data_IF_635365258165
#
_entry.id   IF_635365258165
#
_cell.length_a   1.000
_cell.length_b   1.000
_cell.length_c   1.000
_cell.angle_alpha   90.00
_cell.angle_beta   90.00
_cell.angle_gamma   90.00
#
_symmetry.space_group_name_H-M   'P 1'
#
loop_
_entity.id
_entity.type
_entity.pdbx_description
1 polymer ?
#
# COMPACT_ATOMS: atom_id res chain seq x y z
N UNK A 1 -35.71 21.07 14.65
CA UNK A 1 -34.69 19.78 14.96
C UNK A 1 -34.97 18.82 13.78
N UNK A 2 -35.36 18.61 12.46
CA UNK A 2 -35.09 17.57 11.51
C UNK A 2 -34.10 17.94 10.33
N UNK A 3 -32.97 18.79 10.58
CA UNK A 3 -32.06 18.92 9.71
C UNK A 3 -30.78 18.25 10.03
N UNK A 4 -30.44 17.93 11.38
CA UNK A 4 -29.74 17.63 12.03
C UNK A 4 -29.28 16.25 12.23
N UNK A 5 -31.02 15.81 12.11
CA UNK A 5 -31.32 13.99 11.86
C UNK A 5 -31.26 13.75 10.40
N UNK A 6 -31.36 14.56 9.61
CA UNK A 6 -31.56 14.61 8.18
C UNK A 6 -29.98 14.20 7.50
N UNK A 7 -28.89 15.29 8.01
CA UNK A 7 -27.61 15.28 7.38
C UNK A 7 -27.15 14.08 8.26
N UNK A 8 -27.40 13.43 10.04
CA UNK A 8 -26.52 12.34 10.30
C UNK A 8 -26.81 10.99 9.39
N UNK A 9 -27.83 11.16 8.79
CA UNK A 9 -28.71 9.60 7.91
C UNK A 9 -28.08 9.77 6.95
N UNK A 10 -27.70 10.97 6.20
CA UNK A 10 -26.87 10.86 4.64
C UNK A 10 -25.71 11.03 4.97
N UNK A 11 -24.75 11.31 6.06
CA UNK A 11 -23.43 11.20 6.11
C UNK A 11 -22.99 9.70 6.38
N UNK A 12 -23.76 9.06 7.07
CA UNK A 12 -23.52 7.48 7.68
C UNK A 12 -23.90 6.78 6.34
N UNK A 13 -25.09 6.82 5.53
CA UNK A 13 -25.37 6.44 4.65
C UNK A 13 -24.32 6.20 3.20
N UNK A 14 -23.67 7.89 3.50
CA UNK A 14 -22.33 7.80 2.61
C UNK A 14 -21.55 7.26 3.04
N UNK A 15 -21.00 6.99 4.10
CA UNK A 15 -19.83 6.50 4.85
C UNK A 15 -19.67 5.03 4.61
N UNK A 16 -21.01 4.26 4.40
CA UNK A 16 -20.94 3.00 4.40
C UNK A 16 -21.28 2.49 2.53
N UNK A 17 -21.51 3.57 1.52
CA UNK A 17 -21.75 3.16 0.10
C UNK A 17 -20.14 3.41 -0.52
N UNK A 18 -19.51 4.53 0.70
CA UNK A 18 -18.39 4.99 -0.70
C UNK A 18 -17.33 3.83 -0.28
N UNK A 19 -16.49 3.09 0.35
CA UNK A 19 -16.03 1.89 0.50
C UNK A 19 -16.42 1.20 -1.34
N UNK A 20 -17.56 0.74 -1.58
CA UNK A 20 -18.15 0.03 -2.58
C UNK A 20 -18.41 1.03 -4.34
N UNK A 21 -18.70 1.96 -3.63
CA UNK A 21 -19.11 3.47 -4.64
C UNK A 21 -18.23 4.59 -5.16
N UNK A 22 -17.15 4.64 -4.63
CA UNK A 22 -15.87 5.40 -4.82
C UNK A 22 -14.59 4.93 -5.15
N UNK A 23 -14.13 5.50 -6.09
CA UNK A 23 -12.57 5.13 -6.38
C UNK A 23 -12.13 6.82 -6.76
N UNK A 24 -10.45 6.75 -6.26
CA UNK A 24 -10.25 7.92 -7.49
C UNK A 24 -8.87 7.61 -7.65
N UNK A 25 -7.95 8.49 -7.86
CA UNK A 25 -7.07 8.62 -8.30
C UNK A 25 -6.09 9.72 -7.78
N UNK A 26 -5.40 9.46 -6.97
CA UNK A 26 -5.00 10.56 -5.92
C UNK A 26 -3.47 10.43 -6.84
N UNK A 27 -3.08 12.10 -7.03
CA UNK A 27 -1.84 12.00 -7.76
C UNK A 27 -1.54 13.39 -7.30
N UNK A 28 0.64 12.57 -7.15
CA UNK A 28 1.32 13.38 -6.92
C UNK A 28 2.82 13.37 -7.97
N UNK A 29 3.29 14.39 -7.93
CA UNK A 29 4.56 15.02 -8.87
C UNK A 29 5.18 15.42 -7.81
N UNK A 30 6.22 14.46 -7.70
CA UNK A 30 7.79 14.59 -6.98
C UNK A 30 8.83 14.75 -7.82
N UNK A 31 9.46 15.50 -7.19
CA UNK A 31 11.05 15.33 -7.35
C UNK A 31 12.08 15.62 -6.49
N UNK A 32 12.41 14.02 -6.25
CA UNK A 32 13.45 14.20 -4.70
C UNK A 32 14.76 15.08 -4.94
N UNK A 33 15.12 15.44 -4.33
CA UNK A 33 16.76 15.55 -4.43
C UNK A 33 17.66 14.57 -4.83
N UNK A 34 18.34 14.41 -5.90
CA UNK A 34 19.61 13.46 -6.57
C UNK A 34 18.69 12.97 -7.53
N UNK A 35 17.42 13.25 -7.56
CA UNK A 35 16.78 12.20 -8.93
C UNK A 35 17.16 12.61 -10.04
N UNK A 36 17.74 11.09 -10.85
CA UNK A 36 18.93 12.03 -12.41
C UNK A 36 17.71 12.68 -12.95
N UNK A 37 18.18 13.75 -13.60
CA UNK A 37 17.68 14.69 -14.49
C UNK A 37 17.54 13.65 -15.93
N UNK A 38 16.21 13.97 -16.41
CA UNK A 38 15.46 13.45 -17.77
C UNK A 38 14.68 12.09 -17.58
N UNK A 39 15.43 11.61 -16.34
CA UNK A 39 14.39 10.42 -15.73
C UNK A 39 12.75 10.66 -15.20
N UNK A 40 12.12 10.39 -15.74
CA UNK A 40 10.58 10.59 -15.71
C UNK A 40 9.96 9.08 -15.28
N UNK A 41 9.57 8.71 -14.13
CA UNK A 41 8.71 7.40 -14.13
C UNK A 41 7.23 8.04 -12.95
N UNK A 42 6.10 6.95 -13.53
CA UNK A 42 5.22 7.20 -13.15
C UNK A 42 5.02 6.13 -12.64
N UNK A 43 4.64 5.89 -11.36
CA UNK A 43 4.39 4.49 -10.47
C UNK A 43 2.74 4.45 -10.02
N UNK A 44 2.14 3.20 -10.40
CA UNK A 44 0.68 3.30 -9.83
C UNK A 44 0.99 2.59 -8.76
N UNK A 45 0.84 3.03 -7.31
CA UNK A 45 0.84 2.55 -5.84
C UNK A 45 -1.50 1.70 -5.80
N UNK A 46 -1.00 0.39 -5.59
CA UNK A 46 -2.83 0.26 -4.74
C UNK A 46 -1.92 -0.80 -3.42
N UNK A 47 -3.01 -0.48 -2.50
CA UNK A 47 -2.48 -0.67 -1.24
C UNK A 47 -4.21 -1.39 -0.50
N UNK A 48 -3.99 -2.26 0.23
CA UNK A 48 -5.06 -2.43 1.49
C UNK A 48 -6.30 -2.46 0.76
N UNK A 49 -6.03 -4.20 -0.13
CA UNK A 49 -7.32 -4.32 -0.39
C UNK A 49 -8.46 -5.16 -0.47
N UNK A 50 -7.81 -5.63 1.04
CA UNK A 50 -8.88 -6.68 1.81
C UNK A 50 -10.03 -7.11 1.14
N UNK A 51 -9.56 -8.10 0.24
CA UNK A 51 -10.39 -8.71 -0.67
C UNK A 51 -11.27 -9.67 -0.10
N UNK A 52 -12.78 -9.07 -0.13
CA UNK A 52 -14.16 -9.51 0.42
C UNK A 52 -14.98 -9.40 -0.05
N UNK A 53 -16.34 -10.25 0.08
CA UNK A 53 -17.76 -9.66 -0.24
C UNK A 53 -18.38 -8.95 0.98
N UNK A 54 -19.47 -8.15 0.79
CA UNK A 54 -19.59 -7.35 -0.72
C UNK A 54 -18.92 -6.20 -0.29
N UNK A 55 -17.56 -6.04 0.13
CA UNK A 55 -17.06 -4.49 0.01
C UNK A 55 -15.80 -4.31 -0.81
N UNK A 56 -15.31 -5.75 -1.22
CA UNK A 56 -14.22 -5.32 -2.05
C UNK A 56 -14.44 -7.13 -3.48
N UNK A 57 -15.41 -6.93 -4.23
CA UNK A 57 -15.52 -8.32 -4.76
C UNK A 57 -14.55 -8.29 -5.69
N UNK A 58 -14.54 -9.63 -6.40
CA UNK A 58 -13.63 -9.49 -7.60
C UNK A 58 -13.78 -8.74 -9.08
N UNK A 59 -15.18 -8.52 -9.20
CA UNK A 59 -15.74 -7.15 -9.82
C UNK A 59 -14.98 -6.13 -9.13
N UNK A 60 -15.29 -5.53 -8.30
CA UNK A 60 -14.56 -4.41 -7.90
C UNK A 60 -13.07 -4.53 -8.12
N UNK A 61 -12.56 -5.52 -7.89
CA UNK A 61 -10.94 -5.75 -8.16
C UNK A 61 -10.49 -5.74 -9.68
N UNK A 62 -11.70 -6.11 -10.22
CA UNK A 62 -11.39 -5.97 -11.93
C UNK A 62 -11.45 -4.81 -12.73
N UNK A 63 -12.19 -3.76 -11.58
CA UNK A 63 -12.13 -2.64 -12.34
C UNK A 63 -11.32 -1.83 -11.66
N UNK A 64 -10.76 -2.29 -10.44
CA UNK A 64 -9.29 -1.56 -9.88
C UNK A 64 -7.99 -1.94 -10.84
N UNK A 65 -8.12 -3.01 -11.43
CA UNK A 65 -7.23 -3.36 -12.38
C UNK A 65 -7.19 -2.63 -13.88
N UNK A 66 -8.36 -2.50 -13.93
CA UNK A 66 -8.95 -1.58 -15.51
C UNK A 66 -8.39 -0.84 -15.09
N UNK A 67 -8.68 0.30 -14.37
CA UNK A 67 -7.91 1.46 -13.89
C UNK A 67 -6.93 2.08 -13.94
N UNK A 68 -5.97 1.00 -13.05
CA UNK A 68 -5.07 1.19 -12.63
C UNK A 68 -3.95 1.28 -14.25
N UNK A 69 -4.45 0.23 -15.13
CA UNK A 69 -3.08 -0.18 -16.08
C UNK A 69 -3.70 1.12 -17.43
N UNK A 70 -5.40 1.70 -17.23
CA UNK A 70 -5.57 2.69 -17.70
C UNK A 70 -4.82 4.07 -17.34
N UNK A 71 -4.16 4.25 -16.50
CA UNK A 71 -3.36 5.02 -15.88
C UNK A 71 -2.22 4.90 -17.04
N UNK A 72 -1.61 4.19 -17.17
CA UNK A 72 -0.50 4.04 -18.26
C UNK A 72 0.95 4.30 -17.22
N UNK A 73 1.07 3.59 -16.13
CA UNK A 73 2.12 3.69 -15.42
C UNK A 73 3.57 2.99 -16.18
N UNK A 74 4.53 3.19 -15.52
CA UNK A 74 5.78 2.52 -16.08
C UNK A 74 6.18 1.44 -15.31
N UNK A 75 5.62 1.82 -14.08
CA UNK A 75 5.68 0.39 -13.02
C UNK A 75 4.43 0.51 -12.31
N UNK A 76 3.73 -0.96 -11.98
CA UNK A 76 2.77 -0.70 -10.77
C UNK A 76 3.63 -1.30 -9.10
N UNK A 77 3.26 -0.78 -7.70
CA UNK A 77 3.96 -1.49 -6.66
C UNK A 77 2.57 -1.74 -6.27
N UNK A 78 2.61 -2.56 -5.44
CA UNK A 78 1.47 -3.45 -3.86
C UNK A 78 1.79 -3.15 -2.76
N UNK A 79 0.86 -3.03 -2.45
CA UNK A 79 1.86 -1.74 -1.03
C UNK A 79 1.18 -3.12 0.17
N UNK A 80 0.53 -4.12 0.07
CA UNK A 80 0.56 -5.35 0.95
C UNK A 80 -1.52 -5.20 1.39
N UNK A 81 -1.39 -5.93 2.46
CA UNK A 81 -2.86 -6.02 2.92
C UNK A 81 -4.34 -6.35 1.94
N UNK A 82 -3.81 -8.00 1.17
CA UNK A 82 -4.54 -8.13 0.19
C UNK A 82 -5.83 -9.08 0.72
N UNK A 83 -5.61 -9.32 1.73
CA UNK A 83 -6.41 -10.10 2.72
C UNK A 83 -7.06 -9.34 3.60
N UNK A 84 -8.51 -9.62 3.74
CA UNK A 84 -9.57 -8.89 4.82
C UNK A 84 -9.53 -9.48 6.17
N UNK A 85 -9.44 -9.02 7.37
CA UNK A 85 -9.40 -9.35 8.63
C UNK A 85 -10.52 -8.79 9.37
N UNK A 86 -11.53 -7.98 8.41
CA UNK A 86 -12.30 -7.89 9.36
C UNK A 86 -13.78 -8.65 9.60
N UNK A 87 -14.70 -9.00 10.29
CA UNK A 87 -16.06 -9.60 10.51
C UNK A 87 -17.19 -9.27 9.72
N UNK A 88 -17.10 -8.25 9.14
CA UNK A 88 -18.53 -7.66 8.69
C UNK A 88 -18.29 -7.93 6.90
N UNK A 89 -18.45 -9.29 6.48
CA UNK A 89 -18.41 -9.98 5.31
C UNK A 89 -19.23 -11.41 5.01
N UNK A 90 -19.50 -11.48 3.95
CA UNK A 90 -20.51 -12.31 3.45
C UNK A 90 -19.47 -13.43 3.32
N UNK A 91 -18.29 -12.99 3.15
CA UNK A 91 -17.69 -14.28 1.93
C UNK A 91 -15.86 -13.80 2.15
N UNK A 92 -15.22 -14.54 2.61
CA UNK A 92 -12.97 -13.91 2.53
C UNK A 92 -13.31 -15.14 0.92
N UNK A 93 -12.35 -13.57 0.09
CA UNK A 93 -11.81 -14.19 -1.03
C UNK A 93 -11.07 -15.05 -1.33
N UNK A 94 -10.77 -16.27 -1.84
CA UNK A 94 -9.50 -17.13 -1.66
C UNK A 94 -7.98 -16.13 -2.25
N UNK A 95 -6.97 -16.64 -1.69
CA UNK A 95 -6.08 -15.62 -2.38
C UNK A 95 -5.61 -16.33 -4.05
N UNK A 96 -5.68 -17.21 -4.08
CA UNK A 96 -6.07 -17.56 -5.81
C UNK A 96 -6.77 -16.64 -6.69
N UNK A 97 -8.03 -16.64 -5.90
CA UNK A 97 -9.20 -16.24 -6.50
C UNK A 97 -9.02 -14.65 -7.04
N UNK A 98 -8.45 -13.70 -6.06
CA UNK A 98 -8.11 -12.40 -6.03
C UNK A 98 -6.60 -12.14 -6.63
N UNK A 99 -6.21 -12.92 -6.59
CA UNK A 99 -4.39 -12.77 -7.12
C UNK A 99 -4.51 -13.33 -8.53
N UNK A 100 -5.42 -14.11 -9.65
CA UNK A 100 -5.79 -14.47 -10.54
C UNK A 100 -6.60 -13.04 -11.04
N UNK A 101 -7.41 -12.67 -10.53
CA UNK A 101 -8.15 -11.23 -11.29
C UNK A 101 -6.45 -10.32 -10.97
N UNK A 102 -5.74 -10.19 -9.90
CA UNK A 102 -4.59 -8.82 -10.03
C UNK A 102 -3.20 -9.51 -11.19
N UNK A 103 -3.35 -10.84 -11.83
CA UNK A 103 -2.58 -11.04 -12.67
C UNK A 103 -2.91 -10.12 -14.20
N UNK A 104 -4.06 -9.14 -13.89
CA UNK A 104 -4.48 -8.54 -15.44
C UNK A 104 -3.78 -7.44 -14.89
N UNK A 105 -3.06 -6.93 -13.76
CA UNK A 105 -2.26 -5.74 -14.08
C UNK A 105 -0.76 -5.66 -14.91
N UNK A 106 -0.38 -4.95 -15.78
CA UNK A 106 0.17 -4.59 -16.70
C UNK A 106 0.59 -3.06 -16.85
N UNK A 107 2.38 -3.46 -16.53
CA UNK A 107 3.21 -1.97 -16.47
C UNK A 107 4.44 -2.51 -17.61
N UNK A 108 4.94 -2.20 -18.35
CA UNK A 108 6.50 -2.39 -18.62
C UNK A 108 8.01 -2.45 -18.13
N UNK A 109 7.55 -1.74 -17.03
CA UNK A 109 8.34 -2.61 -15.98
C UNK A 109 8.10 -3.29 -14.80
N UNK A 110 7.03 -3.84 -15.14
CA UNK A 110 6.56 -4.90 -14.26
C UNK A 110 5.58 -4.30 -12.93
N UNK A 111 4.89 -5.29 -12.36
CA UNK A 111 4.37 -5.32 -11.56
C UNK A 111 4.84 -6.14 -9.85
N UNK A 112 4.79 -5.64 -8.89
CA UNK A 112 5.77 -5.75 -7.74
C UNK A 112 5.11 -5.63 -6.48
N UNK A 113 5.36 -6.52 -5.44
CA UNK A 113 4.64 -6.61 -4.65
C UNK A 113 5.47 -6.85 -3.19
N UNK A 114 4.79 -6.04 -1.97
CA UNK A 114 5.45 -6.16 -0.65
C UNK A 114 3.79 -6.89 0.29
N UNK A 115 4.42 -7.34 1.13
CA UNK A 115 2.68 -8.28 2.19
C UNK A 115 2.77 -7.06 3.40
N UNK A 116 1.82 -6.90 3.80
CA UNK A 116 1.37 -6.28 4.67
C UNK A 116 0.64 -7.36 6.24
N UNK A 117 0.39 -6.83 6.84
CA UNK A 117 0.35 -7.07 8.59
C UNK A 117 -0.85 -8.51 8.53
N UNK A 118 -2.11 -7.97 7.72
CA UNK A 118 -3.29 -9.15 7.03
C UNK A 118 -2.55 -10.12 6.77
N UNK A 119 -2.10 -9.99 5.55
CA UNK A 119 -1.29 -10.74 4.78
C UNK A 119 -0.98 -12.11 5.87
N UNK A 120 0.02 -11.72 6.60
CA UNK A 120 0.50 -12.78 7.70
C UNK A 120 -0.72 -12.85 8.60
N UNK A 121 -1.20 -12.19 9.29
CA UNK A 121 -1.83 -12.06 10.22
C UNK A 121 -2.97 -13.54 10.26
N UNK A 122 -3.62 -13.53 9.26
CA UNK A 122 -4.87 -14.31 8.64
C UNK A 122 -4.60 -15.41 8.33
N UNK A 123 -2.96 -15.92 8.03
CA UNK A 123 -2.19 -17.27 7.65
C UNK A 123 -1.98 -18.03 9.05
N UNK A 124 -3.15 -18.48 9.69
CA UNK A 124 -2.91 -19.51 11.27
C UNK A 124 -1.76 -20.16 10.91
N UNK A 125 -1.38 -20.75 9.69
CA UNK A 125 -0.26 -21.84 9.71
C UNK A 125 1.12 -20.87 9.92
N UNK A 126 1.03 -20.16 9.05
CA UNK A 126 2.65 -18.85 9.23
C UNK A 126 2.90 -18.37 10.59
N UNK A 127 1.51 -17.78 11.61
CA UNK A 127 1.29 -17.57 12.77
C UNK A 127 1.95 -18.38 14.06
N UNK A 128 1.43 -19.79 13.57
CA UNK A 128 1.64 -20.70 14.49
C UNK A 128 3.17 -20.90 14.25
N UNK A 129 3.96 -21.33 12.83
CA UNK A 129 5.32 -21.80 12.65
C UNK A 129 6.23 -20.91 12.82
N UNK A 130 5.78 -19.36 12.60
CA UNK A 130 6.44 -18.00 12.29
C UNK A 130 7.52 -17.67 11.79
N UNK A 131 7.40 -18.62 10.46
CA UNK A 131 8.13 -18.60 9.17
C UNK A 131 7.15 -18.67 7.71
N UNK A 132 7.50 -17.66 6.52
CA UNK A 132 6.60 -17.75 5.38
C UNK A 132 7.22 -19.02 4.67
N UNK A 133 6.55 -18.74 3.67
CA UNK A 133 6.21 -17.48 2.51
C UNK A 133 4.52 -17.91 3.53
N UNK A 134 3.60 -16.75 2.92
CA UNK A 134 2.12 -16.90 3.51
C UNK A 134 1.20 -17.17 2.39
N UNK A 135 0.54 -17.46 2.92
CA UNK A 135 -1.05 -17.65 0.92
C UNK A 135 -0.97 -16.61 0.22
N UNK A 136 -1.13 -15.29 1.09
CA UNK A 136 -1.38 -14.19 0.09
C UNK A 136 0.33 -14.35 -0.66
N UNK A 137 1.79 -14.76 -0.37
CA UNK A 137 2.40 -14.71 -1.10
C UNK A 137 2.59 -15.34 -2.10
N UNK A 138 2.43 -16.70 -1.88
CA UNK A 138 2.40 -17.97 -2.99
C UNK A 138 1.40 -17.68 -3.87
N UNK A 139 0.40 -16.75 -3.77
CA UNK A 139 -0.93 -17.21 -4.54
C UNK A 139 -0.54 -15.86 -5.57
N UNK A 140 0.26 -14.52 -5.27
CA UNK A 140 0.67 -13.49 -5.78
C UNK A 140 2.18 -14.12 -7.00
N UNK A 141 3.08 -14.87 -6.44
CA UNK A 141 3.92 -15.41 -7.01
C UNK A 141 3.27 -16.52 -8.37
N UNK A 142 2.57 -17.10 -8.03
CA UNK A 142 2.17 -18.18 -8.98
C UNK A 142 1.73 -17.53 -9.83
N UNK A 143 0.71 -16.34 -9.57
CA UNK A 143 0.39 -15.54 -11.20
C UNK A 143 1.75 -14.52 -11.71
N UNK A 144 3.06 -14.67 -11.08
CA UNK A 144 3.75 -13.97 -11.78
C UNK A 144 4.30 -12.26 -11.03
N UNK A 145 3.44 -12.25 -9.88
CA UNK A 145 4.05 -10.72 -9.54
C UNK A 145 4.90 -11.22 -8.00
N UNK A 146 5.92 -11.10 -8.54
CA UNK A 146 6.77 -11.10 -7.69
C UNK A 146 7.09 -10.11 -6.33
N UNK A 147 7.14 -11.25 -4.93
CA UNK A 147 6.48 -10.51 -3.43
C UNK A 147 8.13 -10.44 -3.01
N UNK A 148 8.57 -9.48 -2.29
CA UNK A 148 9.86 -8.61 -1.64
C UNK A 148 10.14 -9.03 -0.42
N UNK A 149 10.36 -9.47 0.16
CA UNK A 149 10.58 -9.53 1.74
C UNK A 149 12.30 -9.63 1.76
N UNK A 150 12.15 -8.15 2.47
CA UNK A 150 13.78 -7.64 2.65
C UNK A 150 14.60 -8.15 1.49
N UNK A 151 14.13 -7.46 0.52
CA UNK A 151 15.01 -7.55 -1.17
C UNK A 151 14.78 -5.94 -2.14
N UNK A 152 15.31 -6.47 -3.04
CA UNK A 152 15.58 -5.48 -4.02
C UNK A 152 16.19 -5.61 -5.15
N UNK A 153 15.63 -4.96 -6.50
CA UNK A 153 15.53 -5.24 -7.97
C UNK A 153 16.04 -3.94 -8.56
N UNK A 154 17.51 -4.22 -9.25
CA UNK A 154 17.97 -2.93 -10.52
C UNK A 154 16.99 -2.85 -11.46
N UNK A 155 16.01 -1.83 -11.64
CA UNK A 155 15.49 -1.63 -12.53
C UNK A 155 15.86 -0.45 -13.67
N UNK A 156 15.62 -0.40 -14.69
CA UNK A 156 16.05 0.51 -15.72
C UNK A 156 14.73 1.08 -16.87
N UNK A 157 14.76 2.65 -16.92
CA UNK A 157 13.93 3.47 -17.89
C UNK A 157 14.93 3.98 -18.72
N UNK A 158 14.30 3.98 -19.59
CA UNK A 158 15.34 4.86 -20.67
C UNK A 158 16.80 5.20 -20.81
N UNK A 159 17.45 3.89 -20.61
CA UNK A 159 19.06 4.21 -19.74
C UNK A 159 19.25 4.20 -18.33
N UNK A 160 18.10 4.91 -17.63
CA UNK A 160 18.51 5.64 -16.28
C UNK A 160 18.36 4.54 -14.96
N UNK A 161 19.17 3.96 -14.52
CA UNK A 161 19.28 2.97 -13.80
C UNK A 161 18.05 3.20 -12.45
N UNK A 162 17.61 2.82 -11.44
CA UNK A 162 16.87 2.60 -10.21
C UNK A 162 16.68 1.33 -9.37
N UNK A 163 16.61 1.45 -8.17
CA UNK A 163 16.41 0.45 -7.15
C UNK A 163 14.72 0.43 -6.65
N UNK A 164 14.40 -0.69 -7.11
CA UNK A 164 12.84 -0.90 -6.05
C UNK A 164 13.63 -1.89 -5.33
N UNK A 165 12.70 -1.68 -3.77
CA UNK A 165 13.31 -2.23 -2.58
C UNK A 165 11.76 -2.42 -2.35
N UNK A 166 12.02 -3.52 -1.83
CA UNK A 166 10.97 -3.85 -0.64
C UNK A 166 11.12 -4.57 0.71
N UNK A 167 10.28 -3.96 1.63
CA UNK A 167 10.36 -4.17 3.59
C UNK A 167 10.13 -5.38 3.46
N UNK A 168 10.19 -6.43 4.19
CA UNK A 168 9.43 -7.18 5.25
C UNK A 168 8.65 -6.83 6.21
N UNK A 169 7.27 -7.28 5.97
CA UNK A 169 6.36 -6.26 7.39
C UNK A 169 6.87 -6.23 8.46
N UNK A 170 6.27 -5.14 8.99
CA UNK A 170 6.92 -4.65 10.30
C UNK A 170 5.95 -5.79 11.83
N UNK A 171 4.67 -5.66 11.34
CA UNK A 171 3.30 -6.14 12.02
C UNK A 171 3.31 -7.44 11.69
N UNK A 172 4.30 -8.09 10.99
CA UNK A 172 4.11 -9.96 10.92
C UNK A 172 3.45 -10.70 11.85
N UNK A 173 3.80 -10.62 12.65
CA UNK A 173 3.15 -11.27 14.17
C UNK A 173 2.33 -10.77 15.02
N UNK A 174 1.23 -11.36 15.12
CA UNK A 174 0.52 -10.89 16.21
C UNK A 174 0.72 -10.93 17.48
N UNK A 175 0.92 -10.02 17.92
CA UNK A 175 1.35 -9.83 19.60
C UNK A 175 0.78 -11.26 20.49
N UNK A 176 1.81 -11.83 21.14
CA UNK A 176 1.24 -12.89 21.80
C UNK A 176 0.49 -12.77 23.01
N UNK A 177 -0.78 -13.60 23.10
CA UNK A 177 -1.71 -13.52 23.86
C UNK A 177 -0.79 -13.61 25.48
N UNK A 178 -0.78 -12.40 26.81
CA UNK A 178 -0.30 -12.92 27.61
C UNK A 178 0.52 -13.70 28.56
N UNK A 179 1.19 -15.04 27.52
CA UNK A 179 2.13 -15.95 28.08
C UNK A 179 2.94 -16.04 27.32
N UNK A 180 3.15 -15.82 26.27
CA UNK A 180 4.74 -16.24 25.33
C UNK A 180 5.42 -14.61 25.13
N UNK A 181 6.68 -14.68 25.81
CA UNK A 181 7.33 -13.48 25.22
C UNK A 181 7.48 -13.68 23.79
N UNK A 182 6.89 -12.44 22.67
CA UNK A 182 7.19 -12.29 21.58
C UNK A 182 8.58 -12.07 20.94
N UNK A 183 9.88 -12.63 20.46
CA UNK A 183 11.28 -12.59 20.57
C UNK A 183 11.49 -11.21 19.34
N UNK A 184 10.35 -11.80 18.14
CA UNK A 184 9.96 -10.71 17.25
C UNK A 184 8.55 -10.35 16.96
N UNK A 185 8.33 -9.06 16.31
CA UNK A 185 7.25 -8.56 16.01
C UNK A 185 6.83 -8.54 14.46
N UNK A 186 7.77 -8.82 13.85
CA UNK A 186 8.27 -8.29 12.15
C UNK A 186 9.23 -9.29 11.90
N UNK A 187 9.05 -9.04 10.13
CA UNK A 187 10.13 -9.63 9.76
C UNK A 187 11.12 -8.65 8.94
N UNK A 188 10.88 -7.89 9.25
CA UNK A 188 11.56 -6.00 8.52
C UNK A 188 12.97 -6.30 9.02
N UNK A 189 13.71 -6.34 8.08
CA UNK A 189 15.40 -5.91 8.02
C UNK A 189 15.78 -4.52 6.86
N UNK A 190 15.72 -3.25 7.27
CA UNK A 190 15.91 -2.24 6.46
C UNK A 190 17.35 -2.21 6.24
N UNK A 191 17.95 -2.78 6.76
CA UNK A 191 19.48 -3.28 6.72
C UNK A 191 20.05 -3.71 5.86
N UNK A 192 19.60 -5.15 5.78
CA UNK A 192 19.89 -6.17 4.66
C UNK A 192 18.68 -6.16 3.59
N UNK A 193 17.72 -5.35 3.40
CA UNK A 193 17.06 -4.66 2.40
C UNK A 193 17.87 -3.64 1.24
N UNK A 194 18.48 -2.44 2.23
CA UNK A 194 19.51 -1.81 1.66
C UNK A 194 20.64 -2.22 1.05
N UNK A 195 20.98 -3.43 1.70
CA UNK A 195 22.31 -3.70 1.58
C UNK A 195 22.65 -4.60 -0.01
N UNK A 196 21.47 -4.39 -0.32
CA UNK A 196 21.22 -5.48 -1.93
C UNK A 196 21.17 -4.54 -2.75
N UNK A 197 21.57 -3.26 -2.53
CA UNK A 197 21.55 -2.01 -3.58
C UNK A 197 22.92 -1.65 -3.46
N UNK A 198 23.69 -1.77 -4.50
CA UNK A 198 25.05 -1.89 -4.76
C UNK A 198 25.69 -1.13 -5.47
N UNK A 199 25.02 -0.14 -6.26
CA UNK A 199 25.06 1.06 -6.93
C UNK A 199 24.79 2.63 -6.31
N UNK A 200 24.72 3.80 -6.67
CA UNK A 200 24.54 4.81 -6.46
C UNK A 200 23.42 5.36 -7.16
N UNK A 201 22.32 4.36 -7.89
CA UNK A 201 21.32 4.12 -8.68
C UNK A 201 20.07 4.80 -6.80
N UNK A 202 19.06 5.80 -7.65
CA UNK A 202 17.88 6.40 -6.92
C UNK A 202 17.51 4.65 -6.73
N UNK A 203 16.98 5.18 -5.15
CA UNK A 203 16.19 3.88 -4.24
C UNK A 203 14.64 4.41 -4.02
N UNK A 204 13.78 3.31 -4.87
CA UNK A 204 12.48 3.94 -4.35
C UNK A 204 12.05 2.33 -3.06
N UNK A 205 11.79 2.68 -2.55
CA UNK A 205 11.53 1.56 -0.96
C UNK A 205 9.44 0.91 -0.92
N UNK A 206 9.21 0.18 -1.34
CA UNK A 206 8.02 -0.29 -0.70
C UNK A 206 8.40 -0.79 0.61
N UNK A 207 7.11 -0.53 1.31
CA UNK A 207 7.10 -0.34 2.96
C UNK A 207 5.75 -0.66 3.49
N UNK A 208 5.10 -1.53 3.86
CA UNK A 208 3.63 -1.42 4.17
C UNK A 208 3.38 -0.08 5.08
N UNK A 209 4.14 -0.23 6.18
CA UNK A 209 4.04 0.53 7.61
C UNK A 209 4.40 1.94 7.14
N UNK A 210 3.84 2.95 7.52
CA UNK A 210 4.74 4.14 7.01
C UNK A 210 5.98 5.02 8.03
N UNK A 211 5.91 4.12 9.40
CA UNK A 211 6.63 4.82 10.08
C UNK A 211 7.70 4.16 10.55
N UNK A 212 8.31 3.04 9.08
CA UNK A 212 9.47 2.85 9.20
C UNK A 212 10.48 4.50 8.21
N UNK A 213 9.81 5.09 7.50
CA UNK A 213 9.98 6.24 6.91
C UNK A 213 11.39 7.42 8.11
N UNK A 214 11.19 6.84 9.75
CA UNK A 214 11.43 7.44 10.39
C UNK A 214 12.86 6.69 10.96
N UNK A 215 13.44 5.52 10.53
CA UNK A 215 14.68 4.90 9.88
C UNK A 215 15.26 4.84 8.85
N UNK A 216 14.35 5.30 7.67
CA UNK A 216 15.12 5.37 6.28
C UNK A 216 16.09 6.13 6.02
N UNK A 217 17.38 6.26 5.57
CA UNK A 217 18.05 7.47 5.24
C UNK A 217 18.08 8.10 3.95
N UNK A 218 18.51 9.46 4.14
CA UNK A 218 18.09 10.38 2.75
C UNK A 218 19.19 9.66 1.70
N UNK A 219 19.53 8.14 1.31
CA UNK A 219 19.79 7.44 0.09
C UNK A 219 18.49 7.05 -0.45
N UNK A 220 17.20 6.67 0.08
CA UNK A 220 16.23 6.68 -0.45
C UNK A 220 15.63 7.48 -1.03
N UNK A 221 15.24 7.77 -1.97
CA UNK A 221 14.20 8.78 -2.77
C UNK A 221 13.00 9.11 -2.49
N UNK A 222 11.99 7.72 -2.72
CA UNK A 222 10.78 7.87 -2.00
C UNK A 222 10.29 6.58 -1.13
N UNK A 223 9.35 7.00 -0.70
CA UNK A 223 8.93 5.43 0.14
C UNK A 223 7.54 5.60 -0.21
N UNK A 224 6.83 4.18 -0.25
CA UNK A 224 5.36 4.14 -0.90
C UNK A 224 4.77 3.03 0.31
N UNK A 225 3.73 3.90 0.76
CA UNK A 225 3.55 3.18 2.36
C UNK A 225 1.34 3.06 2.05
N UNK A 226 1.00 1.82 2.77
CA UNK A 226 -0.67 1.74 2.76
C UNK A 226 -0.49 1.70 4.70
N UNK A 227 -1.07 0.81 5.17
CA UNK A 227 -1.73 0.03 6.30
C UNK A 227 -2.39 0.98 7.11
N UNK A 228 -2.61 2.72 6.93
CA UNK A 228 -3.18 3.32 7.62
C UNK A 228 -4.38 3.49 7.38
N UNK A 229 -4.72 3.45 5.70
CA UNK A 229 -6.53 3.76 5.51
C UNK A 229 -6.84 4.59 5.16
N UNK A 230 -5.61 6.09 5.71
CA UNK A 230 -5.51 6.84 6.07
C UNK A 230 -6.46 7.68 7.03
N UNK A 231 -6.56 6.51 7.92
CA UNK A 231 -7.50 6.52 9.25
C UNK A 231 -9.12 6.09 9.01
N UNK A 232 -9.41 5.75 8.03
CA UNK A 232 -10.81 4.95 7.41
C UNK A 232 -12.12 6.83 7.46
N UNK A 233 -11.74 7.38 8.18
CA UNK A 233 -12.47 8.64 9.12
C UNK A 233 -11.59 9.65 9.39
N UNK A 234 -11.87 11.01 7.73
CA UNK A 234 -10.59 11.90 8.39
C UNK A 234 -11.59 13.05 7.99
N UNK A 235 -11.41 14.43 8.98
CA UNK A 235 -12.21 14.95 8.84
C UNK A 235 -11.52 16.31 9.43
N UNK A 236 -11.25 17.42 8.44
CA UNK A 236 -10.27 18.41 8.06
C UNK A 236 -8.83 18.08 8.55
N UNK A 237 -8.43 17.30 7.92
CA UNK A 237 -6.96 17.13 8.09
C UNK A 237 -6.69 15.71 9.24
N UNK A 238 -7.57 15.74 10.24
CA UNK A 238 -7.70 15.17 11.42
C UNK A 238 -8.26 13.96 11.43
N UNK A 239 -7.63 12.78 11.86
CA UNK A 239 -8.27 10.93 11.96
C UNK A 239 -8.42 10.70 13.46
N UNK A 240 -9.50 10.44 14.04
CA UNK A 240 -9.12 9.55 15.49
C UNK A 240 -8.54 8.38 15.04
N UNK A 241 -8.39 7.54 14.10
CA UNK A 241 -7.40 6.47 14.20
C UNK A 241 -6.27 6.90 13.13
N UNK A 242 -4.78 6.65 13.74
CA UNK A 242 -3.96 7.09 13.20
C UNK A 242 -2.65 5.74 14.16
N UNK A 243 -2.79 4.81 13.55
CA UNK A 243 -1.80 4.00 13.72
C UNK A 243 -0.24 4.63 13.75
N UNK A 244 -0.02 4.79 12.75
CA UNK A 244 1.26 5.59 12.47
C UNK A 244 1.54 6.61 12.85
N UNK A 245 0.49 7.85 13.41
CA UNK A 245 0.71 9.04 13.89
C UNK A 245 0.29 10.14 13.32
N UNK A 246 -0.55 11.05 13.40
CA UNK A 246 -1.65 11.89 12.71
C UNK A 246 -0.15 12.33 11.47
N UNK A 247 0.80 12.67 11.61
CA UNK A 247 2.28 12.62 10.39
C UNK A 247 1.68 11.51 9.37
N UNK A 248 2.06 10.77 9.99
CA UNK A 248 2.36 9.52 8.65
C UNK A 248 1.17 9.22 8.27
N UNK A 249 -0.16 9.69 8.50
CA UNK A 249 -1.79 8.93 8.06
C UNK A 249 -1.93 8.97 6.95
N UNK A 250 -1.61 10.19 5.80
CA UNK A 250 -2.13 10.24 4.79
C UNK A 250 -1.28 11.01 4.07
N UNK A 251 -0.90 10.31 2.42
CA UNK A 251 -0.82 11.72 1.28
C UNK A 251 0.96 11.92 1.23
N UNK A 252 1.10 13.03 1.26
CA UNK A 252 2.63 13.12 0.39
C UNK A 252 3.68 13.95 1.56
N UNK A 253 4.09 13.04 2.27
CA UNK A 253 5.27 14.00 3.85
C UNK A 253 6.60 14.26 3.07
N UNK A 254 7.10 14.91 3.51
CA UNK A 254 8.69 15.27 3.36
C UNK A 254 9.52 14.77 4.57
N UNK A 255 10.30 14.27 4.31
CA UNK A 255 11.04 13.31 6.28
C UNK A 255 12.87 13.23 5.55
N UNK A 256 13.37 12.40 5.82
CA UNK A 256 14.79 12.20 5.11
C UNK A 256 14.61 11.77 3.98
N UNK A 257 13.56 11.36 3.19
CA UNK A 257 13.24 11.25 1.81
C UNK A 257 11.91 11.52 1.38
N UNK A 258 11.20 11.41 0.42
CA UNK A 258 9.71 11.62 -0.06
C UNK A 258 8.71 10.35 0.34
N UNK A 259 7.57 10.70 1.19
CA UNK A 259 6.82 9.73 1.52
C UNK A 259 5.85 9.91 0.66
N UNK A 260 4.91 8.80 0.25
CA UNK A 260 3.41 8.63 -0.06
C UNK A 260 2.97 7.86 1.08
N UNK A 261 1.86 8.31 1.84
CA UNK A 261 1.01 7.06 2.49
C UNK A 261 -0.17 7.10 1.68
N UNK A 262 -0.60 6.04 1.42
CA UNK A 262 -1.90 5.88 0.72
C UNK A 262 -3.47 5.54 1.51
N UNK A 263 -4.25 6.11 1.26
CA UNK A 263 -5.97 6.34 1.64
C UNK A 263 -5.93 4.54 1.22
N UNK A 264 -5.42 3.61 0.94
CA UNK A 264 -5.83 2.22 0.31
C UNK A 264 -7.25 2.01 -0.06
N UNK A 265 -7.38 1.04 -0.50
CA UNK A 265 -8.82 0.63 -1.59
C UNK A 265 -9.67 -0.22 -0.78
N UNK A 266 -9.43 -1.14 0.65
CA UNK A 266 -10.50 -1.68 1.30
C UNK A 266 -10.71 -0.89 2.33
N UNK A 267 -11.18 -1.64 3.28
CA UNK A 267 -11.39 -1.55 4.64
C UNK A 267 -11.05 -2.74 5.73
N UNK A 268 -10.14 -1.82 6.38
CA UNK A 268 -9.62 -3.16 7.58
C UNK A 268 -10.51 -3.14 9.26
N UNK A 269 -10.88 -2.08 9.83
CA UNK A 269 -11.65 -2.40 10.70
C UNK A 269 -13.34 -2.60 11.03
N UNK A 270 -13.74 -1.71 10.00
CA UNK A 270 -15.09 -1.79 9.05
C UNK A 270 -15.42 -1.17 8.09
N UNK A 271 -16.47 -1.60 7.10
CA UNK A 271 -16.71 -0.87 6.14
C UNK A 271 -17.66 0.19 5.92
N UNK A 272 -16.66 1.50 6.55
CA UNK A 272 -16.99 2.39 6.54
C UNK A 272 -15.66 3.45 6.50
N UNK A 273 -16.11 5.13 5.19
CA UNK A 273 -15.17 5.84 4.65
C UNK A 273 -15.55 6.84 4.92
N UNK A 274 -15.02 8.11 5.92
CA UNK A 274 -15.03 9.23 5.55
C UNK A 274 -14.39 10.13 5.31
N UNK A 275 -14.14 10.36 4.48
CA UNK A 275 -13.21 12.03 3.81
C UNK A 275 -11.82 11.36 3.12
N UNK A 276 -12.07 9.51 3.35
CA UNK A 276 -10.60 9.19 2.22
C UNK A 276 -11.06 8.10 1.65
N UNK A 277 -11.80 8.36 0.52
CA UNK A 277 -12.34 7.68 -0.11
C UNK A 277 -11.55 6.86 -1.03
N UNK A 278 -11.50 5.55 -1.57
CA UNK A 278 -10.62 4.33 -1.76
C UNK A 278 -10.18 5.07 -3.33
N UNK A 279 -8.38 4.86 -3.02
CA UNK A 279 -7.68 5.54 -4.46
C UNK A 279 -6.77 4.54 -4.64
N UNK A 280 -6.15 4.72 -5.88
CA UNK A 280 -5.02 4.35 -6.50
C UNK A 280 -4.34 5.54 -6.45
N UNK A 281 -3.20 5.62 -6.15
CA UNK A 281 -1.89 6.42 -5.84
C UNK A 281 -1.24 6.58 -7.38
N UNK A 282 -1.22 7.47 -8.24
CA UNK A 282 0.11 7.69 -9.24
C UNK A 282 0.85 8.69 -9.23
N UNK A 283 2.43 8.12 -8.48
CA UNK A 283 3.09 9.23 -8.44
C UNK A 283 4.23 9.61 -10.04
N UNK A 284 4.35 10.66 -10.11
CA UNK A 284 5.33 11.06 -11.18
C UNK A 284 6.31 11.80 -10.64
N UNK A 285 7.57 10.79 -10.62
CA UNK A 285 8.94 11.35 -10.19
C UNK A 285 9.82 12.09 -11.18
N UNK A 286 9.98 12.98 -10.84
CA UNK A 286 11.18 13.89 -11.71
C UNK A 286 10.30 14.77 -12.94
N UNK A 287 8.75 14.94 -12.38
CA UNK A 287 8.23 15.97 -13.54
C UNK A 287 8.31 17.51 -13.28
N UNK A 288 8.44 17.81 -14.32
CA UNK A 288 8.97 19.49 -14.15
C UNK A 288 8.26 20.34 -12.86
N UNK A 289 9.10 20.95 -12.00
CA UNK A 289 7.92 21.32 -10.67
C UNK A 289 7.54 22.68 -11.76
N UNK A 290 6.22 23.01 -11.42
CA UNK A 290 5.07 23.75 -11.98
C UNK A 290 5.88 25.15 -11.90
N UNK A 291 5.90 26.02 -12.61
CA UNK A 291 6.49 27.45 -12.55
C UNK A 291 5.61 27.96 -11.28
N UNK A 292 6.22 28.20 -10.10
CA UNK A 292 5.71 29.11 -9.04
C UNK A 292 5.10 30.15 -9.32
N UNK A 293 4.18 30.29 -9.92
CA UNK A 293 3.23 31.78 -10.65
C UNK A 293 2.85 32.52 -9.67
#
# INVERSE_FOLDING_TARGET
MGGLGALGVSTTAYGFSAPVLRLRVARYNISPPKWPAGLQLRIAAIADLHACDPWMSLDRIQEIVARTNALKPDVIVMLGDYVAGHRQVTRYIPASEWAGVLAGLTAPLGVHAVLGNHDWWEDKTVQREGQGPTIAGRALEAVGIPVYENDAKRLSKDGHPFWLAGLGDKLAYMPARRFRPLRRIGVDDLGATLAKVTDDAPVILMAHEPDVARRVPSRVALQLSGHTHGGQVRMLGWSPISPSGQQLAYGHIKMNCDVVVSGGLGCSIMPFRLGVPPEIVLVTLGAPRPAVA
#
